data_IF_175238482581
#
_entry.id   IF_175238482581
#
_cell.length_a   1.000
_cell.length_b   1.000
_cell.length_c   1.000
_cell.angle_alpha   90.00
_cell.angle_beta   90.00
_cell.angle_gamma   90.00
#
_symmetry.space_group_name_H-M   'P 1'
#
loop_
_entity.id
_entity.type
_entity.pdbx_description
1 polymer ?
#
# COMPACT_ATOMS: atom_id res chain seq x y z
N UNK A 1 -0.51 36.17 -17.14
CA UNK A 1 -0.29 34.23 -16.79
C UNK A 1 -1.42 34.08 -15.46
N UNK A 2 -2.23 33.21 -16.29
CA UNK A 2 -4.03 32.92 -15.45
C UNK A 2 -3.09 31.95 -14.30
N UNK A 3 -3.01 32.60 -13.01
CA UNK A 3 -3.08 30.90 -11.71
C UNK A 3 -4.32 30.19 -11.70
N UNK A 4 -4.50 29.33 -12.35
CA UNK A 4 -5.47 28.34 -11.93
C UNK A 4 -5.40 27.77 -10.47
N UNK A 5 -6.18 28.34 -9.82
CA UNK A 5 -6.69 27.89 -8.59
C UNK A 5 -7.12 26.12 -8.50
N UNK A 6 -6.73 25.09 -8.70
CA UNK A 6 -6.80 24.04 -8.72
C UNK A 6 -7.35 23.90 -6.96
N UNK A 7 -8.70 24.04 -6.77
CA UNK A 7 -9.30 23.32 -5.80
C UNK A 7 -8.94 22.04 -5.25
N UNK A 8 -8.02 21.56 -5.53
CA UNK A 8 -7.89 19.84 -4.45
C UNK A 8 -8.87 19.98 -3.43
N UNK A 9 -9.81 20.00 -2.76
CA UNK A 9 -10.27 19.35 -1.74
C UNK A 9 -8.68 17.85 -1.46
N UNK A 10 -7.70 18.82 -1.25
CA UNK A 10 -7.38 18.22 0.33
C UNK A 10 -7.57 17.27 1.01
N UNK A 11 -7.97 15.96 0.78
CA UNK A 11 -8.28 14.45 1.97
C UNK A 11 -7.09 15.59 2.91
N UNK A 12 -7.13 15.86 4.17
CA UNK A 12 -6.16 15.46 5.82
C UNK A 12 -5.74 14.35 5.77
N UNK A 13 -4.11 14.44 5.97
CA UNK A 13 -3.85 13.01 6.32
C UNK A 13 -4.19 12.01 7.76
N UNK A 14 -4.94 12.56 8.42
CA UNK A 14 -5.50 12.48 9.54
C UNK A 14 -6.22 11.60 9.36
N UNK A 15 -7.34 12.04 8.11
CA UNK A 15 -8.53 11.83 7.85
C UNK A 15 -8.24 10.89 7.15
N UNK A 16 -7.25 10.86 6.07
CA UNK A 16 -7.15 9.44 5.36
C UNK A 16 -6.87 8.53 6.33
N UNK A 17 -5.69 8.43 7.42
CA UNK A 17 -5.43 7.41 8.37
C UNK A 17 -6.37 6.84 8.64
N UNK A 18 -7.43 8.13 9.37
CA UNK A 18 -8.47 7.65 10.12
C UNK A 18 -9.65 6.36 9.48
N UNK A 19 -9.89 6.71 7.66
CA UNK A 19 -10.79 6.33 7.15
C UNK A 19 -10.23 5.13 5.75
N UNK A 20 -8.79 5.12 6.03
CA UNK A 20 -8.40 4.07 5.34
C UNK A 20 -8.61 2.88 5.07
N UNK A 21 -9.44 1.64 4.58
CA UNK A 21 -10.08 0.67 4.48
C UNK A 21 -9.09 -0.78 3.88
N UNK A 22 -9.23 -1.55 3.87
CA UNK A 22 -9.03 -2.88 2.92
C UNK A 22 -9.84 -3.09 2.18
N UNK A 23 -9.09 -2.74 0.78
CA UNK A 23 -10.34 -3.05 -0.10
C UNK A 23 -10.22 -4.09 -1.22
N UNK A 24 -10.92 -5.22 -1.75
CA UNK A 24 -10.88 -6.63 -2.19
C UNK A 24 -11.94 -6.79 -3.47
N UNK A 25 -12.60 -5.69 -3.78
CA UNK A 25 -13.39 -5.53 -4.73
C UNK A 25 -13.13 -4.86 -5.84
N UNK A 26 -13.55 -4.39 -6.89
CA UNK A 26 -12.71 -3.08 -7.66
C UNK A 26 -13.77 -2.92 -8.75
N UNK A 27 -14.07 -1.99 -9.38
CA UNK A 27 -14.67 -1.43 -10.27
C UNK A 27 -13.50 -1.76 -11.35
N UNK A 28 -13.95 -1.93 -12.76
CA UNK A 28 -13.35 -2.50 -13.85
C UNK A 28 -12.98 -0.64 -14.58
N UNK A 29 -11.95 -0.33 -13.93
CA UNK A 29 -11.57 1.23 -14.27
C UNK A 29 -10.47 1.11 -14.13
N UNK A 30 -9.48 1.59 -15.48
CA UNK A 30 -7.99 2.12 -14.91
C UNK A 30 -7.56 3.05 -14.36
N UNK A 31 -6.99 3.22 -13.59
CA UNK A 31 -6.05 4.54 -12.43
C UNK A 31 -5.42 4.89 -13.50
N UNK A 32 -5.56 6.54 -13.53
CA UNK A 32 -4.64 7.44 -14.12
C UNK A 32 -3.06 6.89 -14.09
N UNK A 33 -2.32 7.05 -15.60
CA UNK A 33 -1.23 7.06 -15.22
C UNK A 33 -0.58 7.99 -14.01
N UNK A 34 -0.84 9.13 -14.15
CA UNK A 34 0.15 9.93 -13.06
C UNK A 34 -0.47 9.69 -11.88
N UNK A 35 -1.83 9.06 -11.60
CA UNK A 35 -2.21 8.66 -10.36
C UNK A 35 -0.89 7.53 -9.96
N UNK A 36 -0.74 6.55 -10.59
CA UNK A 36 0.01 5.45 -10.18
C UNK A 36 1.37 5.78 -9.86
N UNK A 37 1.49 6.75 -11.05
CA UNK A 37 2.67 7.28 -10.65
C UNK A 37 3.27 8.26 -9.44
N UNK A 38 2.20 8.75 -8.82
CA UNK A 38 1.91 9.50 -7.46
C UNK A 38 2.11 8.61 -6.53
N UNK A 39 1.41 7.63 -7.02
CA UNK A 39 1.69 6.15 -5.47
C UNK A 39 2.71 5.89 -5.31
N UNK A 40 3.79 4.97 -6.60
CA UNK A 40 4.87 5.08 -6.16
C UNK A 40 5.89 5.79 -5.74
N UNK A 41 5.91 7.38 -5.92
CA UNK A 41 6.31 8.52 -5.83
C UNK A 41 6.24 8.23 -4.16
N UNK A 42 5.19 8.13 -3.54
CA UNK A 42 4.62 8.05 -2.28
C UNK A 42 5.88 7.11 -1.69
N UNK A 43 5.49 5.98 -2.08
CA UNK A 43 6.73 5.12 -1.65
C UNK A 43 7.89 5.83 -1.97
N UNK A 44 8.56 5.61 -2.87
CA UNK A 44 10.11 6.70 -2.56
C UNK A 44 10.01 7.59 -1.97
N UNK A 45 9.79 8.14 -1.88
CA UNK A 45 9.83 9.55 -0.84
C UNK A 45 9.60 9.53 0.69
N UNK A 46 9.13 8.05 0.98
CA UNK A 46 9.20 7.81 2.37
C UNK A 46 10.69 7.50 3.20
N UNK A 47 11.14 8.30 4.28
CA UNK A 47 12.27 7.73 4.74
C UNK A 47 12.19 6.97 4.90
N UNK A 48 13.87 5.88 5.24
CA UNK A 48 14.68 5.15 5.34
C UNK A 48 15.40 5.02 6.72
N UNK A 49 15.82 3.71 7.09
CA UNK A 49 17.32 4.05 8.21
C UNK A 49 18.35 3.99 7.44
N UNK A 50 19.03 5.13 7.70
CA UNK A 50 20.08 5.37 7.25
C UNK A 50 20.22 5.78 5.92
N UNK A 51 19.06 5.80 5.56
CA UNK A 51 18.66 6.11 4.26
C UNK A 51 19.17 5.54 3.00
N UNK A 52 19.51 3.82 3.54
CA UNK A 52 19.34 2.65 2.76
C UNK A 52 18.43 2.43 1.52
N UNK A 53 16.72 2.83 1.88
CA UNK A 53 16.22 2.97 0.69
C UNK A 53 15.95 1.02 0.38
N UNK A 54 16.26 0.14 1.18
CA UNK A 54 16.34 -1.26 0.55
C UNK A 54 14.64 -2.05 -0.06
N UNK A 55 14.12 -1.23 -0.56
CA UNK A 55 12.74 -1.41 -1.54
C UNK A 55 13.11 -1.03 -3.02
N UNK A 56 11.85 -2.09 -3.83
CA UNK A 56 12.37 -1.57 -5.02
C UNK A 56 9.96 -2.32 -5.58
N UNK A 57 9.94 -1.23 -6.18
CA UNK A 57 8.33 -1.46 -6.39
C UNK A 57 8.18 -2.26 -7.79
N UNK A 58 7.28 -3.16 -8.24
CA UNK A 58 7.36 -3.70 -9.62
C UNK A 58 6.04 -3.72 -9.63
N UNK A 59 5.43 -2.37 -10.86
CA UNK A 59 4.33 -1.66 -10.67
C UNK A 59 3.60 -2.96 -12.30
N UNK A 60 2.66 -4.01 -11.66
CA UNK A 60 1.50 -4.52 -12.82
C UNK A 60 0.31 -3.94 -13.14
N UNK A 61 0.21 -3.84 -14.81
CA UNK A 61 -1.53 -3.58 -14.91
C UNK A 61 -1.60 -4.79 -15.81
N UNK A 62 -1.02 -5.23 -16.60
CA UNK A 62 -1.12 -6.65 -17.62
C UNK A 62 -1.97 -7.68 -17.06
N UNK A 63 -3.17 -7.62 -17.49
CA UNK A 63 -3.70 -8.62 -16.76
C UNK A 63 -4.32 -9.86 -17.26
N UNK A 64 -3.31 -10.75 -17.75
CA UNK A 64 -2.99 -11.95 -17.54
C UNK A 64 -1.90 -11.97 -16.28
N UNK A 65 -0.81 -11.09 -16.19
CA UNK A 65 0.05 -11.23 -14.90
C UNK A 65 -0.71 -10.84 -13.81
N UNK A 66 -1.66 -10.21 -13.72
CA UNK A 66 -2.60 -9.70 -12.66
C UNK A 66 -3.25 -11.12 -11.99
N UNK A 67 -3.83 -11.50 -13.50
CA UNK A 67 -4.22 -13.00 -13.28
C UNK A 67 -3.59 -14.30 -12.31
N UNK A 68 -2.34 -14.31 -12.88
CA UNK A 68 -1.31 -15.32 -12.46
C UNK A 68 -0.81 -14.65 -10.67
N UNK A 69 -0.72 -13.33 -10.71
CA UNK A 69 -0.26 -12.74 -9.43
C UNK A 69 -1.64 -13.07 -8.32
N UNK A 70 -2.86 -13.05 -8.75
CA UNK A 70 -3.50 -13.39 -8.23
C UNK A 70 -4.03 -15.15 -7.53
N UNK A 71 -3.28 -16.11 -8.63
CA UNK A 71 -3.43 -17.09 -8.52
C UNK A 71 -2.44 -18.07 -7.40
N UNK A 72 -1.25 -16.95 -7.77
CA UNK A 72 -0.27 -17.30 -6.73
C UNK A 72 0.21 -17.02 -5.61
N UNK A 73 -1.52 -15.77 -5.77
CA UNK A 73 -1.07 -15.20 -3.62
C UNK A 73 -2.33 -16.29 -3.13
N UNK A 74 -1.96 -16.88 -2.08
CA UNK A 74 -2.85 -17.74 -1.64
C UNK A 74 -4.04 -16.76 -0.48
N UNK A 75 -3.55 -15.90 0.02
CA UNK A 75 -4.45 -14.78 0.68
C UNK A 75 -5.40 -13.78 0.02
N UNK A 76 -4.85 -13.30 -1.76
CA UNK A 76 -5.04 -12.43 -2.35
C UNK A 76 -5.92 -13.03 -3.65
N UNK A 77 -6.46 -13.49 -3.89
CA UNK A 77 -7.08 -13.80 -5.31
C UNK A 77 -8.06 -12.36 -5.86
N UNK A 78 -7.81 -11.62 -5.41
CA UNK A 78 -8.79 -10.46 -5.72
C UNK A 78 -8.04 -9.65 -6.48
N UNK A 79 -6.06 -10.08 -6.26
CA UNK A 79 -5.20 -9.00 -7.19
C UNK A 79 -5.52 -9.39 -8.83
N UNK A 80 -5.92 -10.55 -9.10
CA UNK A 80 -7.06 -10.91 -10.48
C UNK A 80 -7.95 -9.95 -11.48
N UNK A 81 -8.48 -9.51 -10.50
CA UNK A 81 -9.84 -8.53 -10.79
C UNK A 81 -9.46 -7.33 -10.50
N UNK A 82 -8.16 -6.54 -9.96
CA UNK A 82 -7.84 -4.98 -9.63
C UNK A 82 -7.04 -4.73 -10.88
N UNK A 83 -7.09 -3.54 -11.32
CA UNK A 83 -6.75 -2.94 -12.38
C UNK A 83 -5.22 -2.37 -12.47
N UNK A 84 -4.55 -2.73 -10.92
CA UNK A 84 -3.08 -2.21 -10.87
C UNK A 84 -2.91 -3.17 -9.63
N UNK A 85 -1.82 -3.88 -9.62
CA UNK A 85 -1.18 -4.34 -8.25
C UNK A 85 0.13 -3.69 -8.26
N UNK A 86 1.10 -3.48 -6.82
CA UNK A 86 2.81 -3.22 -6.72
C UNK A 86 2.68 -4.13 -6.19
N UNK A 87 3.83 -4.84 -6.70
CA UNK A 87 4.59 -6.16 -6.06
C UNK A 87 5.97 -5.34 -5.17
N UNK A 88 6.18 -5.38 -4.15
CA UNK A 88 7.30 -4.52 -3.09
C UNK A 88 8.13 -6.16 -2.74
N UNK A 89 9.26 -5.49 -3.65
CA UNK A 89 10.70 -6.56 -2.96
C UNK A 89 11.39 -5.83 -2.02
N UNK A 90 12.17 -6.39 -1.36
CA UNK A 90 13.47 -5.93 -0.35
C UNK A 90 14.63 -6.40 -0.67
N UNK A 91 15.56 -5.73 0.05
CA UNK A 91 16.90 -6.23 0.43
C UNK A 91 17.04 -7.16 1.29
N UNK A 92 17.51 -8.52 1.19
CA UNK A 92 17.77 -9.66 2.24
C UNK A 92 18.63 -9.20 3.12
N UNK A 93 19.80 -8.35 2.71
CA UNK A 93 20.74 -7.89 3.40
C UNK A 93 20.47 -6.77 4.96
N UNK A 94 19.33 -6.02 4.45
CA UNK A 94 19.02 -5.25 5.36
C UNK A 94 18.57 -5.95 6.20
N UNK A 95 18.82 -5.57 7.41
CA UNK A 95 17.96 -5.40 8.87
C UNK A 95 17.00 -4.42 8.72
N UNK A 96 16.61 -3.83 7.99
CA UNK A 96 15.46 -2.48 8.59
C UNK A 96 14.59 -2.90 7.31
N UNK A 97 14.85 -3.93 6.18
CA UNK A 97 14.30 -3.79 5.34
C UNK A 97 12.39 -3.95 5.23
N UNK A 98 12.36 -4.93 6.03
CA UNK A 98 10.73 -4.79 6.10
C UNK A 98 10.06 -3.53 6.98
N UNK A 99 10.94 -3.21 7.73
CA UNK A 99 10.36 -1.84 8.52
C UNK A 99 10.26 -0.82 8.00
N UNK A 100 11.43 -0.69 6.83
CA UNK A 100 11.15 0.91 6.04
C UNK A 100 10.44 0.68 4.87
N UNK A 101 10.66 -0.47 4.03
CA UNK A 101 9.22 -0.50 2.87
C UNK A 101 8.01 -1.06 3.40
N UNK A 102 7.95 -1.08 4.77
CA UNK A 102 5.83 -0.79 5.50
C UNK A 102 5.98 0.15 5.41
N UNK A 103 6.83 1.20 5.82
CA UNK A 103 6.72 2.96 5.84
C UNK A 103 6.11 3.15 4.67
N UNK A 104 7.19 2.75 3.60
CA UNK A 104 6.48 3.49 2.09
C UNK A 104 5.71 2.17 1.43
N UNK A 105 5.03 1.13 2.19
CA UNK A 105 3.78 0.80 1.93
C UNK A 105 2.99 1.71 2.42
N UNK A 106 2.98 2.05 3.56
CA UNK A 106 1.42 3.26 4.18
C UNK A 106 1.70 4.49 3.63
N UNK A 107 2.58 4.97 3.30
CA UNK A 107 2.42 6.71 2.53
C UNK A 107 1.82 5.71 1.15
N UNK A 108 1.98 4.94 0.32
CA UNK A 108 1.45 4.52 -0.64
C UNK A 108 -0.12 4.51 -0.92
N UNK A 109 -0.45 3.83 0.05
CA UNK A 109 -1.86 3.23 0.58
C UNK A 109 -2.48 4.56 1.04
N UNK A 110 -2.14 5.58 1.88
CA UNK A 110 -2.72 6.94 1.85
C UNK A 110 -2.36 7.70 1.29
N UNK A 111 -2.00 7.85 0.09
CA UNK A 111 -1.93 8.88 -1.17
C UNK A 111 -3.16 8.05 -1.91
N UNK A 112 -2.72 6.90 -2.66
CA UNK A 112 -4.27 6.24 -2.77
C UNK A 112 -5.96 6.73 -2.61
N UNK A 113 -5.69 6.07 -1.12
CA UNK A 113 -6.69 6.31 -0.49
C UNK A 113 -7.16 7.95 -0.43
N UNK A 114 -6.31 9.19 -0.72
CA UNK A 114 -6.56 10.23 -0.95
C UNK A 114 -7.57 10.85 -2.36
N UNK A 115 -6.72 9.93 -2.98
CA UNK A 115 -7.55 9.78 -4.52
C UNK A 115 -8.65 9.31 -4.53
N UNK A 116 -9.60 8.51 -3.84
CA UNK A 116 -10.34 7.59 -3.70
C UNK A 116 -10.16 6.26 -4.25
N UNK A 117 -8.53 6.05 -4.13
CA UNK A 117 -8.49 4.55 -4.96
C UNK A 117 -7.96 3.60 -3.90
N UNK A 118 -9.04 2.83 -3.55
CA UNK A 118 -8.97 1.44 -2.14
C UNK A 118 -7.85 0.69 -3.11
N UNK A 119 -7.02 0.17 -1.27
CA UNK A 119 -6.18 -1.04 -1.83
C UNK A 119 -5.91 -2.13 -0.40
N UNK A 120 -5.67 -3.24 -0.77
CA UNK A 120 -5.04 -4.15 0.13
C UNK A 120 -3.75 -4.88 -0.04
N UNK A 121 -3.42 -5.15 1.37
CA UNK A 121 -1.93 -5.95 1.82
C UNK A 121 -2.22 -7.35 1.58
N UNK A 122 -1.34 -8.06 0.35
CA UNK A 122 -1.48 -9.49 0.63
C UNK A 122 0.36 -9.56 0.60
N UNK A 123 0.63 -10.30 2.15
CA UNK A 123 1.99 -10.62 2.01
C UNK A 123 2.45 -11.60 3.36
N UNK A 124 1.39 -12.09 4.01
CA UNK A 124 1.52 -12.82 4.91
C UNK A 124 1.86 -14.69 5.11
N UNK A 125 3.00 -14.82 3.60
CA UNK A 125 2.98 -16.13 3.27
C UNK A 125 4.70 -15.87 2.07
N UNK A 126 5.11 -16.90 2.52
CA UNK A 126 6.56 -17.11 1.43
C UNK A 126 5.90 -16.64 -0.31
N UNK A 127 6.22 -15.52 -1.31
CA UNK A 127 5.82 -15.19 -1.90
C UNK A 127 6.87 -15.60 -3.27
N UNK A 128 7.27 -17.27 -2.76
CA UNK A 128 8.51 -17.24 -4.00
C UNK A 128 7.81 -17.41 -5.53
N UNK A 129 6.65 -17.96 -5.57
CA UNK A 129 5.84 -17.55 -7.03
C UNK A 129 5.69 -16.89 -7.23
N UNK A 130 5.67 -15.53 -6.70
CA UNK A 130 5.34 -14.61 -6.86
C UNK A 130 6.63 -14.00 -7.32
N UNK A 131 7.70 -13.79 -6.74
CA UNK A 131 8.92 -13.69 -7.24
C UNK A 131 9.22 -13.81 -8.47
N UNK A 132 9.58 -15.49 -8.96
CA UNK A 132 9.36 -15.98 -10.14
C UNK A 132 8.99 -15.15 -11.14
N UNK A 133 7.30 -15.41 -11.17
CA UNK A 133 6.58 -14.60 -12.01
C UNK A 133 7.03 -13.30 -12.26
N UNK A 134 7.61 -12.63 -11.42
CA UNK A 134 8.07 -11.45 -11.72
C UNK A 134 9.50 -10.86 -12.15
N UNK A 135 10.54 -12.30 -11.77
CA UNK A 135 11.69 -12.24 -12.58
C UNK A 135 12.36 -11.45 -11.29
N UNK A 136 12.06 -11.56 -9.94
CA UNK A 136 12.73 -10.85 -8.79
C UNK A 136 14.15 -11.52 -8.89
N UNK A 137 14.77 -10.71 -8.55
CA UNK A 137 16.81 -11.68 -8.04
C UNK A 137 16.65 -12.40 -6.80
N UNK A 138 17.53 -13.09 -6.86
CA UNK A 138 17.90 -14.17 -5.79
C UNK A 138 18.45 -13.31 -4.13
N UNK A 139 18.48 -12.18 -4.48
CA UNK A 139 19.24 -11.62 -3.47
C UNK A 139 17.80 -10.34 -3.04
N UNK A 140 16.90 -10.22 -3.66
CA UNK A 140 15.55 -10.02 -2.99
C UNK A 140 14.54 -10.70 -2.27
N UNK A 141 13.60 -10.28 -1.51
CA UNK A 141 12.28 -10.81 -0.93
C UNK A 141 11.17 -10.49 -1.26
N UNK A 142 10.20 -10.70 -1.98
CA UNK A 142 8.87 -10.23 -1.90
C UNK A 142 8.41 -10.08 -0.71
N UNK A 143 8.46 -8.98 -0.18
CA UNK A 143 7.52 -8.87 1.12
C UNK A 143 6.47 -8.96 1.19
N UNK A 144 5.15 -8.38 0.10
CA UNK A 144 3.86 -7.70 -0.22
C UNK A 144 3.85 -7.76 -1.81
N UNK A 145 2.46 -7.65 -2.12
CA UNK A 145 1.58 -7.88 -3.53
C UNK A 145 0.56 -6.72 -2.59
N UNK A 146 0.28 -4.99 -3.23
CA UNK A 146 -0.75 -4.44 -2.63
C UNK A 146 -1.48 -4.55 -4.31
N UNK A 147 -2.40 -4.49 -4.64
CA UNK A 147 -3.66 -4.44 -4.99
C UNK A 147 -4.62 -3.08 -4.95
N UNK A 148 -4.88 -2.35 -6.33
CA UNK A 148 -5.36 -1.23 -6.20
C UNK A 148 -6.24 -1.29 -7.09
N UNK A 149 -7.52 -0.21 -6.69
CA UNK A 149 -8.75 -0.07 -7.64
C UNK A 149 -9.42 0.99 -6.63
N UNK A 150 -10.68 1.33 -7.65
CA UNK A 150 -11.61 2.22 -7.35
C UNK A 150 -12.20 1.44 -6.27
N UNK A 151 -13.09 1.44 -5.24
CA UNK A 151 -14.51 0.39 -4.58
C UNK A 151 -15.15 0.19 -5.54
N UNK A 152 -15.89 -1.13 -5.72
CA UNK A 152 -17.25 -1.27 -6.31
C UNK A 152 -18.17 -0.67 -5.58
N UNK A 153 -18.10 -1.25 -4.29
CA UNK A 153 -19.49 -0.45 -3.69
C UNK A 153 -18.58 0.71 -2.56
N UNK A 154 -19.80 1.98 -2.40
CA UNK A 154 -19.53 3.23 -1.94
C UNK A 154 -18.99 2.95 -0.05
N UNK A 155 -17.53 2.96 -0.13
CA UNK A 155 -17.32 2.95 1.54
C UNK A 155 -17.90 3.76 2.06
N UNK A 156 -18.45 3.55 3.39
CA UNK A 156 -18.80 4.79 4.07
C UNK A 156 -17.52 5.29 4.93
N UNK A 157 -17.63 6.28 5.49
CA UNK A 157 -16.44 6.52 6.08
C UNK A 157 -16.63 5.62 7.73
N UNK A 158 -15.84 4.37 7.61
CA UNK A 158 -15.71 2.95 8.08
C UNK A 158 -14.82 3.31 9.78
N UNK A 159 -15.99 3.16 10.35
CA UNK A 159 -16.06 3.09 12.08
C UNK A 159 -14.84 2.06 11.92
N UNK A 160 -13.45 2.40 12.39
CA UNK A 160 -12.14 0.87 12.43
C UNK A 160 -12.35 0.49 14.03
N UNK A 161 -12.74 -0.57 14.02
CA UNK A 161 -12.58 -1.36 15.23
C UNK A 161 -11.47 -0.99 15.65
N UNK A 162 -10.81 -0.23 16.69
CA UNK A 162 -9.57 -0.41 17.42
C UNK A 162 -9.57 -0.54 18.47
N UNK A 163 -8.60 -1.03 19.13
CA UNK A 163 -8.66 -0.64 20.69
C UNK A 163 -7.92 0.79 21.50
N UNK A 164 -8.92 0.88 22.59
CA UNK A 164 -9.17 2.21 23.19
C UNK A 164 -7.72 2.97 22.99
N UNK A 165 -7.36 4.41 22.89
CA UNK A 165 -5.75 4.79 23.13
C UNK A 165 -5.24 4.80 24.42
N UNK A 166 -6.07 4.73 25.49
CA UNK A 166 -5.24 4.57 26.93
C UNK A 166 -4.82 2.81 26.75
N UNK A 167 -5.24 1.78 25.88
CA UNK A 167 -4.82 0.48 26.16
C UNK A 167 -3.27 0.67 25.50
N UNK A 168 -3.14 1.94 24.70
CA UNK A 168 -2.00 1.37 23.40
C UNK A 168 -0.64 2.82 23.42
N UNK A 169 -1.33 3.74 24.38
CA UNK A 169 -0.54 4.83 24.71
C UNK A 169 -0.51 5.05 26.03
N UNK A 170 0.86 5.42 26.67
CA UNK A 170 0.99 5.73 27.77
C UNK A 170 2.35 7.14 27.73
N UNK A 171 2.35 7.21 29.33
CA UNK A 171 2.60 9.16 29.12
C UNK A 171 4.34 8.19 29.98
N UNK A 172 5.21 8.37 29.12
CA UNK A 172 6.66 8.51 29.88
C UNK A 172 7.07 7.15 30.14
N UNK A 173 5.87 6.51 31.11
CA UNK A 173 6.40 5.22 30.94
C UNK A 173 5.20 4.59 30.74
N UNK A 174 5.65 2.86 30.44
CA UNK A 174 4.61 2.07 30.57
C UNK A 174 3.81 1.84 31.24
N UNK A 175 2.63 2.11 31.38
CA UNK A 175 1.19 1.85 32.45
C UNK A 175 1.00 2.92 32.73
N UNK A 176 1.83 3.85 32.52
CA UNK A 176 0.72 5.33 32.94
C UNK A 176 0.17 5.96 32.22
N UNK A 177 -1.05 6.91 32.26
CA UNK A 177 -2.08 6.88 31.33
C UNK A 177 -2.21 8.09 30.59
N UNK A 178 -1.89 7.95 29.23
CA UNK A 178 -1.96 8.97 28.42
C UNK A 178 -3.49 9.94 28.65
N UNK A 179 -3.43 10.71 29.10
CA UNK A 179 -4.57 11.89 28.83
C UNK A 179 -4.28 12.68 28.16
#
# INVERSE_FOLDING_TARGET
MRVVKMTTTSVDVYDAARTLLAVRRYKAKRIPKDLVRKIVEAGRLTASSVNLQPWHFIVVEDAEMLRKLGAASRTGPYIASAPLAIAVAVEKASEYAVSDASRAIQSMLLVAWSAGVGSNWVGFTKMTKVAELLGVPRELDVLAVLSFGYPEAKLGRGKKKRKPLGEVAHRERFGQPFT
#
